data_IF_252429133159
#
_entry.id   IF_252429133159
#
_cell.length_a   1.000
_cell.length_b   1.000
_cell.length_c   1.000
_cell.angle_alpha   90.00
_cell.angle_beta   90.00
_cell.angle_gamma   90.00
#
_symmetry.space_group_name_H-M   'P 1'
#
loop_
_entity.id
_entity.type
_entity.pdbx_description
1 polymer ?
#
# COMPACT_ATOMS: atom_id res chain seq x y z
N UNK A 1 4.28 -6.48 -1.55
CA UNK A 1 4.05 -7.33 -0.51
C UNK A 1 2.91 -8.28 -0.95
N UNK A 2 3.69 -9.23 -1.29
CA UNK A 2 2.96 -10.70 -1.68
C UNK A 2 1.29 -10.51 -0.49
N UNK A 3 0.11 -10.63 -0.65
CA UNK A 3 -0.72 -10.70 0.22
C UNK A 3 -0.98 -12.39 0.57
N UNK A 4 -0.24 -12.76 1.08
CA UNK A 4 -0.17 -14.20 2.07
C UNK A 4 -0.05 -14.07 3.48
N UNK A 5 -0.64 -15.01 3.77
CA UNK A 5 -1.16 -14.90 5.58
C UNK A 5 0.29 -15.20 5.85
N UNK A 6 0.94 -14.63 7.13
CA UNK A 6 1.68 -15.42 7.69
C UNK A 6 2.18 -17.13 7.50
N UNK A 7 0.99 -18.20 8.05
CA UNK A 7 0.92 -19.00 8.26
C UNK A 7 1.41 -19.69 6.69
N UNK A 8 1.03 -18.92 5.82
CA UNK A 8 1.12 -19.46 4.76
C UNK A 8 3.15 -19.50 4.33
N UNK A 9 3.36 -18.15 4.62
CA UNK A 9 4.54 -17.69 4.80
C UNK A 9 5.28 -18.74 5.57
N UNK A 10 5.13 -19.30 7.11
CA UNK A 10 5.59 -20.14 7.85
C UNK A 10 5.95 -21.34 7.01
N UNK A 11 4.80 -22.01 6.61
CA UNK A 11 4.79 -23.49 5.59
C UNK A 11 5.49 -23.30 4.50
N UNK A 12 5.79 -21.95 3.97
CA UNK A 12 7.00 -21.60 2.86
C UNK A 12 8.16 -21.90 3.15
N UNK A 13 8.84 -20.88 4.08
CA UNK A 13 9.78 -20.82 4.59
C UNK A 13 10.34 -21.63 5.80
N UNK A 14 9.16 -22.56 6.22
CA UNK A 14 9.36 -23.38 7.06
C UNK A 14 10.06 -23.22 8.35
N UNK A 15 9.73 -21.81 8.54
CA UNK A 15 9.72 -21.30 10.16
C UNK A 15 8.42 -21.02 10.92
N UNK A 16 8.77 -20.72 12.22
CA UNK A 16 7.77 -20.60 12.94
C UNK A 16 6.63 -18.96 12.68
N UNK A 17 5.71 -18.65 12.95
CA UNK A 17 5.06 -17.59 12.58
C UNK A 17 5.18 -16.21 13.45
N UNK A 18 5.97 -16.65 14.62
CA UNK A 18 6.71 -15.70 15.70
C UNK A 18 7.82 -15.32 14.98
N UNK A 19 8.66 -16.24 14.23
CA UNK A 19 10.22 -15.62 13.66
C UNK A 19 9.43 -14.46 12.72
N UNK A 20 8.57 -15.10 11.47
CA UNK A 20 7.92 -14.04 10.60
C UNK A 20 7.43 -12.83 10.94
N UNK A 21 6.77 -12.87 11.74
CA UNK A 21 6.47 -11.35 12.21
C UNK A 21 7.33 -10.87 13.10
N UNK A 22 8.13 -11.04 13.74
CA UNK A 22 9.38 -10.55 14.16
C UNK A 22 10.00 -9.92 13.03
N UNK A 23 10.52 -10.49 12.60
CA UNK A 23 11.43 -10.10 11.11
C UNK A 23 10.24 -8.87 10.47
N UNK A 24 9.51 -9.43 9.99
CA UNK A 24 8.31 -8.10 9.24
C UNK A 24 8.44 -7.24 9.98
N UNK A 25 8.11 -7.14 11.38
CA UNK A 25 8.37 -5.90 12.25
C UNK A 25 9.49 -4.74 12.61
N UNK A 26 10.31 -6.07 12.56
CA UNK A 26 12.50 -5.43 11.98
C UNK A 26 12.23 -4.44 11.07
N UNK A 27 11.42 -4.89 9.60
CA UNK A 27 12.31 -4.68 9.00
C UNK A 27 11.26 -3.64 8.03
N UNK A 28 9.84 -3.80 8.97
CA UNK A 28 9.27 -2.17 8.30
C UNK A 28 9.36 -1.22 9.46
N UNK A 29 9.75 -1.67 10.38
CA UNK A 29 10.72 -0.40 11.44
C UNK A 29 12.43 -0.31 10.60
N UNK A 30 12.87 -0.83 9.99
CA UNK A 30 13.98 -0.44 9.45
C UNK A 30 13.37 0.91 8.31
N UNK A 31 12.33 0.05 7.38
CA UNK A 31 12.12 0.97 6.07
C UNK A 31 11.08 2.23 6.96
N UNK A 32 10.28 2.07 8.08
CA UNK A 32 9.45 3.54 8.13
C UNK A 32 10.48 4.69 8.60
N UNK A 33 12.10 4.03 9.72
CA UNK A 33 12.51 5.05 10.61
C UNK A 33 13.53 5.88 9.05
N UNK A 34 13.99 7.03 10.06
CA UNK A 34 15.46 7.37 9.41
C UNK A 34 16.69 6.55 9.27
N UNK A 35 17.23 5.99 8.25
CA UNK A 35 17.52 7.38 7.27
C UNK A 35 16.37 7.32 6.15
N UNK A 36 16.13 5.52 6.05
CA UNK A 36 15.53 5.21 5.11
C UNK A 36 14.28 5.82 4.39
N UNK A 37 13.16 6.20 4.96
CA UNK A 37 12.16 6.64 4.98
C UNK A 37 11.86 7.84 4.10
N UNK A 38 12.73 8.68 4.99
CA UNK A 38 12.48 10.31 3.94
C UNK A 38 13.47 10.55 3.24
N UNK A 39 14.62 9.29 3.31
CA UNK A 39 15.32 9.27 1.69
C UNK A 39 14.92 8.44 0.16
N UNK A 40 13.93 7.99 0.51
CA UNK A 40 13.23 6.77 -0.80
C UNK A 40 11.98 7.68 -0.92
N UNK A 41 11.10 7.80 0.27
CA UNK A 41 9.22 7.93 0.27
C UNK A 41 9.38 9.24 0.10
N UNK A 42 9.11 9.82 -1.39
CA UNK A 42 8.56 10.96 -1.25
C UNK A 42 6.72 10.94 -2.19
N UNK A 43 5.97 12.31 -1.54
CA UNK A 43 4.98 12.20 -1.84
C UNK A 43 5.12 13.40 -2.80
N UNK A 44 4.22 13.28 -3.95
CA UNK A 44 4.46 14.41 -4.91
C UNK A 44 3.72 15.61 -4.20
N UNK A 45 4.30 17.18 -4.67
CA UNK A 45 3.90 18.76 -3.51
C UNK A 45 2.48 18.68 -4.33
N UNK A 46 1.39 19.16 -3.90
CA UNK A 46 0.31 19.75 -3.25
C UNK A 46 -0.16 19.90 -5.05
N UNK A 47 0.54 21.16 -5.63
CA UNK A 47 0.71 21.74 -6.97
C UNK A 47 1.17 20.65 -7.94
N UNK A 48 1.34 19.41 -7.84
CA UNK A 48 1.80 18.53 -9.21
C UNK A 48 0.21 18.85 -9.95
N UNK A 49 0.67 18.72 -11.55
CA UNK A 49 -0.29 18.01 -11.82
C UNK A 49 -1.04 16.71 -12.06
N UNK A 50 -2.18 16.89 -12.19
CA UNK A 50 -2.59 15.53 -12.57
C UNK A 50 -2.00 14.27 -13.65
N UNK A 51 -1.69 13.60 -13.17
CA UNK A 51 -0.98 12.73 -14.42
C UNK A 51 -2.25 12.23 -15.69
N UNK A 52 -1.70 12.57 -17.23
CA UNK A 52 -2.38 12.91 -18.08
C UNK A 52 -3.38 11.67 -18.52
N UNK A 53 -3.32 10.00 -17.77
CA UNK A 53 -3.67 9.32 -18.04
C UNK A 53 -5.04 9.16 -16.83
N UNK A 54 -5.05 10.01 -15.75
CA UNK A 54 -6.02 10.80 -15.14
C UNK A 54 -7.06 11.25 -15.39
N UNK A 55 -6.23 12.54 -15.99
CA UNK A 55 -6.71 13.88 -16.62
C UNK A 55 -7.26 13.84 -17.72
N UNK A 56 -7.04 12.24 -18.65
CA UNK A 56 -7.68 12.32 -19.63
C UNK A 56 -8.38 11.15 -19.92
N UNK A 57 -9.28 10.42 -18.99
CA UNK A 57 -10.01 9.75 -18.74
C UNK A 57 -11.39 10.43 -17.50
N UNK A 58 -12.47 10.88 -18.76
CA UNK A 58 -13.02 11.38 -17.98
C UNK A 58 -14.01 10.63 -16.17
N UNK A 59 -14.09 9.25 -16.59
CA UNK A 59 -14.48 8.25 -15.47
C UNK A 59 -13.21 8.23 -14.71
N UNK A 60 -11.89 8.64 -14.44
CA UNK A 60 -11.10 8.68 -13.70
C UNK A 60 -10.89 9.97 -12.90
N UNK A 61 -10.83 10.91 -13.53
CA UNK A 61 -10.65 12.45 -13.58
C UNK A 61 -11.52 12.53 -12.06
N UNK A 62 -13.19 12.45 -12.59
CA UNK A 62 -14.26 12.38 -11.34
C UNK A 62 -13.85 12.13 -10.08
N UNK A 63 -13.04 11.23 -9.98
CA UNK A 63 -12.81 10.40 -8.53
C UNK A 63 -11.49 11.07 -7.92
N UNK A 64 -10.52 11.30 -8.80
CA UNK A 64 -9.02 11.22 -8.56
C UNK A 64 -8.67 12.53 -8.83
N UNK A 65 -9.17 13.05 -9.66
CA UNK A 65 -8.51 14.72 -9.70
C UNK A 65 -7.77 15.57 -8.76
N UNK A 66 -8.00 15.34 -7.23
CA UNK A 66 -7.21 15.63 -6.16
C UNK A 66 -6.54 14.53 -5.03
N UNK A 67 -6.84 13.72 -5.61
CA UNK A 67 -5.39 12.48 -5.01
C UNK A 67 -4.27 13.08 -5.34
N UNK A 68 -3.84 12.97 -4.20
CA UNK A 68 -2.30 13.25 -3.93
C UNK A 68 -1.37 12.32 -4.16
N UNK A 69 -1.62 11.01 -3.59
CA UNK A 69 -1.11 9.72 -4.01
C UNK A 69 -2.48 8.20 -3.47
N UNK A 70 -2.47 7.66 -4.19
CA UNK A 70 -2.88 6.27 -3.85
C UNK A 70 -1.94 5.34 -2.92
N UNK A 71 -1.71 5.09 -1.97
CA UNK A 71 -1.29 3.86 -1.29
C UNK A 71 -2.46 3.11 -1.82
N UNK A 72 -1.62 1.61 -2.70
CA UNK A 72 -2.37 0.85 -3.16
C UNK A 72 -2.60 -0.25 -1.73
N UNK A 73 -3.32 -0.06 -1.22
CA UNK A 73 -3.55 -0.64 0.25
C UNK A 73 -4.35 -1.67 -0.37
N UNK A 74 -3.69 -2.59 -0.46
CA UNK A 74 -3.92 -4.46 -0.86
C UNK A 74 -5.75 -4.21 -0.65
N UNK A 75 -6.59 -4.53 -1.76
CA UNK A 75 -7.89 -4.50 -2.26
C UNK A 75 -8.31 -5.17 -1.05
N UNK A 76 -9.23 -4.97 0.29
CA UNK A 76 -9.89 -5.54 0.80
C UNK A 76 -11.03 -5.74 0.38
N UNK A 77 -11.47 -6.71 -0.63
CA UNK A 77 -13.16 -7.00 -0.61
C UNK A 77 -14.03 -6.68 -0.27
N UNK A 78 -14.60 -5.37 -0.35
CA UNK A 78 -15.89 -4.59 0.24
C UNK A 78 -16.97 -5.41 -0.02
N UNK A 79 -17.99 -6.10 0.66
CA UNK A 79 -19.06 -6.55 0.39
C UNK A 79 -20.03 -5.48 1.12
N UNK A 80 -20.64 -4.18 0.62
CA UNK A 80 -21.15 -3.40 0.94
C UNK A 80 -22.75 -4.07 0.82
N UNK A 81 -23.40 -4.33 2.08
CA UNK A 81 -24.82 -4.13 2.21
C UNK A 81 -25.52 -3.64 1.64
N UNK A 82 -25.94 -4.81 0.58
CA UNK A 82 -27.57 -3.69 -0.02
C UNK A 82 -27.92 -3.20 0.89
N UNK A 83 -28.50 -1.66 0.24
CA UNK A 83 -29.46 -0.71 1.18
C UNK A 83 -30.63 -0.96 0.36
N UNK A 84 -31.46 -1.50 0.80
CA UNK A 84 -33.06 -1.50 0.32
C UNK A 84 -33.20 0.13 0.54
#
# INVERSE_FOLDING_TARGET
>A
MTGLSIRHLGEYFQCANDTISHYFRHILIALSSPPFYPRYVHLPPADSPVPPEIANNPKFFLYFCSALSVMDGTQIDCCPSALE
#
